data_IF_579822292450
#
_entry.id   IF_579822292450
#
_cell.length_a   1.000
_cell.length_b   1.000
_cell.length_c   1.000
_cell.angle_alpha   90.00
_cell.angle_beta   90.00
_cell.angle_gamma   90.00
#
_symmetry.space_group_name_H-M   'P 1'
#
loop_
_entity.id
_entity.type
_entity.pdbx_description
1 polymer ?
#
# COMPACT_ATOMS: atom_id res chain seq x y z
N UNK A 1 -30.13 -11.10 14.97
CA UNK A 1 -29.44 -9.97 14.25
C UNK A 1 -28.79 -8.96 15.08
N UNK A 2 -27.69 -8.00 14.98
CA UNK A 2 -27.23 -6.96 16.00
C UNK A 2 -26.71 -5.85 14.80
N UNK A 3 -26.49 -5.08 15.03
CA UNK A 3 -26.00 -3.24 14.70
C UNK A 3 -24.59 -3.69 15.07
N UNK A 4 -23.70 -3.60 14.24
CA UNK A 4 -22.21 -3.21 14.26
C UNK A 4 -21.88 -1.45 13.76
N UNK A 5 -21.02 -1.17 14.21
CA UNK A 5 -20.75 0.11 13.43
C UNK A 5 -18.94 0.20 13.98
N UNK A 6 -18.11 0.86 12.65
CA UNK A 6 -16.92 0.81 12.72
C UNK A 6 -16.54 2.05 13.28
N UNK A 7 -15.33 2.60 13.63
CA UNK A 7 -14.65 4.02 13.84
C UNK A 7 -14.07 4.53 12.55
N UNK A 8 -13.78 5.94 12.98
CA UNK A 8 -13.51 6.92 11.89
C UNK A 8 -12.63 6.27 11.03
N UNK A 9 -11.79 5.66 11.62
CA UNK A 9 -10.16 5.20 11.04
C UNK A 9 -10.71 3.49 10.59
N UNK A 10 -11.79 3.31 10.42
CA UNK A 10 -12.21 1.32 10.17
C UNK A 10 -13.49 1.27 9.04
N UNK A 11 -13.24 0.00 8.84
CA UNK A 11 -14.41 -0.43 7.70
C UNK A 11 -15.35 -1.27 8.40
N UNK A 12 -16.26 -2.05 8.38
CA UNK A 12 -16.97 -3.20 8.34
C UNK A 12 -16.80 -3.96 6.70
N UNK A 13 -15.92 -5.39 6.95
CA UNK A 13 -15.77 -6.26 5.67
C UNK A 13 -16.64 -7.32 6.18
N UNK A 14 -17.85 -6.71 5.31
CA UNK A 14 -18.65 -8.09 5.28
C UNK A 14 -18.94 -9.20 4.59
N UNK A 15 -19.63 -10.41 4.50
CA UNK A 15 -19.11 -11.27 3.73
C UNK A 15 -20.72 -12.12 4.38
N UNK A 16 -20.83 -13.19 3.43
CA UNK A 16 -21.73 -14.81 3.38
C UNK A 16 -23.24 -14.48 3.42
N UNK A 17 -24.24 -14.93 3.50
CA UNK A 17 -25.57 -15.03 2.81
C UNK A 17 -26.15 -13.44 2.18
N UNK A 18 -26.48 -13.82 1.10
CA UNK A 18 -26.84 -12.80 0.26
C UNK A 18 -26.04 -11.66 -0.37
N UNK A 19 -24.45 -11.76 -0.18
CA UNK A 19 -23.44 -11.43 -0.49
C UNK A 19 -22.37 -11.50 -1.31
N UNK A 20 -22.24 -11.48 -2.63
CA UNK A 20 -21.85 -12.41 -3.76
C UNK A 20 -20.16 -12.58 -3.20
N UNK A 21 -19.50 -11.20 -2.55
CA UNK A 21 -18.20 -11.24 -2.92
C UNK A 21 -17.96 -10.34 -1.41
N UNK A 22 -17.48 -9.17 -1.33
CA UNK A 22 -17.30 -8.86 0.27
C UNK A 22 -17.99 -7.38 -0.30
N UNK A 23 -19.16 -6.97 1.05
CA UNK A 23 -19.46 -5.46 1.26
C UNK A 23 -18.54 -4.99 2.24
N UNK A 24 -18.10 -3.64 2.30
CA UNK A 24 -17.61 -2.86 2.48
C UNK A 24 -18.71 -1.56 3.22
N UNK A 25 -18.52 -1.76 4.63
CA UNK A 25 -19.45 -0.20 5.29
C UNK A 25 -19.32 0.14 6.23
N UNK A 26 -19.33 1.26 7.26
CA UNK A 26 -18.95 1.80 8.56
C UNK A 26 -20.01 1.17 9.40
N UNK A 27 -21.32 1.25 8.64
CA UNK A 27 -22.69 0.84 9.77
C UNK A 27 -23.76 -0.05 9.00
N UNK A 28 -23.62 -1.60 9.86
CA UNK A 28 -24.29 -1.97 9.23
C UNK A 28 -25.22 -3.47 10.23
N UNK A 29 -26.20 -3.59 9.47
CA UNK A 29 -27.06 -5.12 9.90
C UNK A 29 -26.91 -6.46 10.00
N UNK A 30 -25.89 -7.08 10.80
CA UNK A 30 -25.46 -8.36 10.58
C UNK A 30 -26.57 -8.92 10.45
N UNK A 31 -26.70 -9.74 9.45
CA UNK A 31 -28.09 -10.85 9.50
C UNK A 31 -27.89 -12.28 9.93
N UNK A 32 -28.61 -13.14 10.25
CA UNK A 32 -27.85 -14.76 10.66
C UNK A 32 -26.76 -15.03 8.83
N UNK A 33 -25.74 -15.73 9.32
CA UNK A 33 -25.44 -16.21 7.86
C UNK A 33 -24.42 -15.75 7.11
N UNK A 34 -24.42 -13.88 7.91
CA UNK A 34 -23.29 -13.15 7.42
C UNK A 34 -21.92 -12.73 8.56
N UNK A 35 -20.52 -13.21 7.86
CA UNK A 35 -19.78 -12.74 8.91
C UNK A 35 -19.08 -11.47 8.82
N UNK A 36 -18.57 -10.56 9.91
CA UNK A 36 -18.33 -9.44 10.27
C UNK A 36 -16.82 -9.40 10.62
N UNK A 37 -15.81 -9.03 9.51
CA UNK A 37 -14.48 -8.53 10.53
C UNK A 37 -14.99 -6.84 10.33
N UNK A 38 -13.46 -6.55 11.26
CA UNK A 38 -13.18 -5.14 11.45
C UNK A 38 -11.61 -5.00 10.18
N UNK A 39 -12.11 -3.70 9.63
CA UNK A 39 -10.98 -3.20 8.90
C UNK A 39 -10.02 -1.91 9.21
N UNK A 40 -9.22 -2.07 9.48
CA UNK A 40 -8.48 -0.42 9.79
C UNK A 40 -8.16 0.04 8.66
N UNK A 41 -8.26 1.40 8.42
CA UNK A 41 -7.60 2.06 7.20
C UNK A 41 -6.92 2.96 7.24
N UNK A 42 -6.52 3.22 8.53
CA UNK A 42 -5.36 3.94 8.68
C UNK A 42 -3.53 3.68 7.77
N UNK A 43 -3.06 4.91 7.36
CA UNK A 43 -1.88 4.66 6.60
C UNK A 43 -0.84 4.29 7.56
N UNK A 44 0.50 3.29 6.85
CA UNK A 44 1.37 2.43 7.74
C UNK A 44 2.59 2.97 6.93
N UNK A 45 3.58 3.48 7.60
CA UNK A 45 5.14 3.80 7.22
C UNK A 45 5.78 2.21 6.87
N UNK A 46 6.28 2.17 5.74
CA UNK A 46 7.43 1.08 5.32
C UNK A 46 8.78 1.83 5.20
N UNK A 47 9.66 0.93 5.85
CA UNK A 47 10.74 2.08 5.27
C UNK A 47 11.55 0.87 4.31
N UNK A 48 12.24 1.07 3.43
CA UNK A 48 12.99 0.14 2.25
C UNK A 48 13.95 1.02 2.68
N UNK A 49 15.05 -0.06 2.28
CA UNK A 49 16.20 0.06 2.27
C UNK A 49 16.87 -0.22 0.53
N UNK A 50 16.39 0.36 -0.41
CA UNK A 50 16.57 -0.25 -1.88
C UNK A 50 17.89 -0.14 -2.68
N UNK A 51 18.69 -1.42 -2.82
CA UNK A 51 19.90 -2.11 -3.24
C UNK A 51 19.91 -1.48 -4.64
N UNK A 52 20.95 -0.49 -5.58
CA UNK A 52 20.90 -0.24 -6.46
C UNK A 52 21.99 -0.06 -7.25
N UNK A 53 22.29 0.31 -8.33
CA UNK A 53 23.37 0.64 -9.26
C UNK A 53 22.79 1.60 -9.91
N UNK A 54 23.86 2.72 -10.23
CA UNK A 54 23.95 3.82 -11.25
C UNK A 54 23.99 3.51 -12.26
N UNK A 55 23.63 4.31 -13.17
CA UNK A 55 24.22 4.08 -15.17
C UNK A 55 25.93 4.07 -15.37
N UNK A 56 26.28 4.64 -14.11
CA UNK A 56 27.92 4.26 -14.09
C UNK A 56 28.74 2.99 -13.05
N UNK A 57 27.88 2.57 -12.45
CA UNK A 57 28.07 1.04 -12.31
C UNK A 57 28.64 0.73 -10.98
N UNK A 58 27.96 2.25 -9.98
CA UNK A 58 28.52 2.20 -8.67
C UNK A 58 27.35 1.52 -7.94
N UNK A 59 27.56 0.88 -6.89
CA UNK A 59 27.04 0.16 -6.37
C UNK A 59 25.91 1.46 -5.05
N UNK A 60 24.91 1.63 -4.59
CA UNK A 60 24.26 2.17 -3.43
C UNK A 60 23.26 1.39 -3.01
N UNK A 61 23.11 2.73 -1.57
CA UNK A 61 21.81 2.11 -0.88
C UNK A 61 20.92 3.25 -0.87
N UNK A 62 19.26 3.05 -1.30
CA UNK A 62 18.94 4.54 -1.08
C UNK A 62 17.81 4.11 0.00
N UNK A 63 17.45 4.93 1.05
CA UNK A 63 16.72 4.55 2.00
C UNK A 63 15.80 5.32 1.64
N UNK A 64 14.44 4.77 1.50
CA UNK A 64 13.05 5.42 0.98
C UNK A 64 11.91 4.83 2.46
N UNK A 65 11.23 5.91 2.45
CA UNK A 65 10.03 5.92 3.32
C UNK A 65 8.65 5.82 2.88
N UNK A 66 8.39 5.06 2.71
CA UNK A 66 6.74 4.77 1.66
C UNK A 66 5.65 4.68 2.87
N UNK A 67 4.80 5.54 2.62
CA UNK A 67 3.36 5.89 4.05
C UNK A 67 2.28 4.76 2.73
N UNK A 68 2.00 3.93 3.29
CA UNK A 68 0.73 3.04 2.08
C UNK A 68 -0.43 3.09 2.81
N UNK A 69 -1.32 3.21 2.41
CA UNK A 69 -2.79 3.27 2.98
C UNK A 69 -3.61 3.07 1.39
N UNK A 70 -5.34 3.05 1.91
CA UNK A 70 -6.23 2.70 0.83
C UNK A 70 -6.34 4.16 0.57
N UNK A 71 -6.61 3.97 -0.59
CA UNK A 71 -7.35 5.80 -1.41
C UNK A 71 -9.32 5.70 -0.62
N UNK A 72 -9.65 6.29 0.55
CA UNK A 72 -10.99 6.25 0.98
C UNK A 72 -11.64 6.67 -0.03
N UNK A 73 -11.56 7.28 -1.17
CA UNK A 73 -12.89 8.02 -1.81
C UNK A 73 -12.79 7.19 -3.28
N UNK A 74 -11.91 6.10 -3.31
CA UNK A 74 -12.52 4.82 -4.39
C UNK A 74 -12.67 3.56 -4.00
N UNK A 75 -14.19 3.06 -3.64
CA UNK A 75 -14.66 1.44 -3.04
C UNK A 75 -14.01 0.63 -3.68
N UNK A 76 -13.51 0.37 -5.00
CA UNK A 76 -12.71 -0.29 -5.97
C UNK A 76 -11.15 -0.68 -5.01
N UNK A 77 -10.42 0.58 -4.76
CA UNK A 77 -9.33 0.89 -4.48
C UNK A 77 -9.35 0.10 -2.76
N UNK A 78 -10.04 0.31 -1.78
CA UNK A 78 -10.50 0.13 -1.06
C UNK A 78 -10.63 -1.48 -0.75
N UNK A 79 -11.07 -2.17 -1.62
CA UNK A 79 -11.53 -3.39 -1.42
C UNK A 79 -10.54 -4.33 -2.41
N UNK A 80 -9.68 -4.01 -2.84
CA UNK A 80 -8.72 -4.52 -3.51
C UNK A 80 -7.23 -4.16 -2.04
N UNK A 81 -7.09 -3.47 -1.84
CA UNK A 81 -6.73 -3.44 -0.28
C UNK A 81 -6.64 -3.99 0.79
N UNK A 82 -8.29 -4.14 0.93
CA UNK A 82 -8.96 -5.00 2.05
C UNK A 82 -8.58 -6.93 1.40
N UNK A 83 -8.74 -7.14 0.09
CA UNK A 83 -8.50 -8.70 -0.09
C UNK A 83 -6.87 -8.38 -0.05
N UNK A 84 -6.13 -7.92 -0.31
CA UNK A 84 -4.36 -7.75 -0.40
C UNK A 84 -4.40 -7.91 0.94
N UNK A 85 -5.05 -7.16 1.94
CA UNK A 85 -4.17 -6.81 3.46
C UNK A 85 -5.08 -8.02 4.62
N UNK A 86 -6.35 -7.70 4.36
CA UNK A 86 -7.29 -8.78 5.03
C UNK A 86 -6.83 -10.01 5.63
N UNK A 87 -6.40 -10.85 4.89
CA UNK A 87 -5.69 -12.70 5.25
C UNK A 87 -4.34 -11.90 6.05
N UNK A 88 -3.68 -11.25 6.10
CA UNK A 88 -2.36 -11.22 6.73
C UNK A 88 -2.39 -9.62 7.71
N UNK A 89 -1.45 -9.52 8.82
CA UNK A 89 -1.41 -8.47 9.39
C UNK A 89 -1.24 -7.47 8.70
N UNK A 90 -1.54 -5.74 9.31
CA UNK A 90 -0.99 -5.30 8.26
C UNK A 90 0.56 -5.33 7.94
N UNK A 91 1.00 -4.77 9.23
CA UNK A 91 2.62 -5.59 9.59
C UNK A 91 3.54 -7.08 9.55
N UNK A 92 2.48 -7.73 8.99
CA UNK A 92 3.33 -8.98 8.24
C UNK A 92 3.91 -9.28 7.70
N UNK A 93 5.19 -9.81 7.69
CA UNK A 93 6.57 -9.45 6.99
C UNK A 93 6.36 -10.08 5.66
N UNK A 94 5.34 -11.30 5.16
CA UNK A 94 4.84 -11.14 3.77
C UNK A 94 4.49 -10.15 2.85
N UNK A 95 3.37 -9.13 3.69
CA UNK A 95 2.82 -8.12 3.10
C UNK A 95 4.07 -6.76 2.36
N UNK A 96 5.24 -7.16 3.64
CA UNK A 96 6.17 -5.87 3.70
C UNK A 96 7.25 -6.56 2.65
N UNK A 97 7.61 -8.00 2.45
CA UNK A 97 8.58 -8.95 1.53
C UNK A 97 7.96 -8.49 0.09
N UNK A 98 6.42 -8.87 -0.31
CA UNK A 98 6.11 -8.70 -1.41
C UNK A 98 5.96 -6.76 -1.82
N UNK A 99 5.47 -6.02 -1.13
CA UNK A 99 5.58 -4.25 -1.61
C UNK A 99 7.01 -4.18 -1.24
N UNK A 100 8.37 -4.64 -0.91
CA UNK A 100 9.41 -4.29 -0.96
C UNK A 100 9.93 -4.91 -2.57
N UNK A 101 9.86 -6.06 -2.61
CA UNK A 101 10.14 -6.58 -3.57
C UNK A 101 9.33 -5.67 -5.27
N UNK A 102 8.11 -5.23 -5.11
CA UNK A 102 7.61 -4.70 -6.40
C UNK A 102 8.29 -3.65 -6.22
N UNK A 103 8.63 -2.76 -5.19
CA UNK A 103 9.77 -0.98 -5.03
C UNK A 103 10.70 -1.39 -5.81
N UNK A 104 11.82 -2.26 -5.41
CA UNK A 104 12.74 -2.89 -5.64
C UNK A 104 13.15 -3.11 -6.72
N UNK A 105 12.21 -3.87 -7.63
CA UNK A 105 11.67 -4.44 -8.94
C UNK A 105 12.16 -3.21 -9.48
N UNK A 106 10.64 -2.11 -9.55
CA UNK A 106 10.75 -0.87 -10.15
C UNK A 106 11.83 0.26 -10.21
N UNK A 107 12.39 0.31 -9.21
CA UNK A 107 13.58 1.35 -8.06
C UNK A 107 14.99 0.87 -9.17
N UNK A 108 15.04 -0.20 -9.63
CA UNK A 108 16.05 -1.22 -10.26
C UNK A 108 15.98 -0.66 -11.63
N UNK A 109 15.30 -0.77 -12.03
CA UNK A 109 14.58 -0.59 -13.54
C UNK A 109 15.38 0.95 -13.78
N UNK A 110 15.22 1.94 -13.01
CA UNK A 110 15.02 3.31 -13.09
C UNK A 110 16.44 3.52 -13.06
N UNK A 111 16.84 3.53 -11.24
CA UNK A 111 17.95 3.57 -11.02
C UNK A 111 19.60 3.77 -12.17
N UNK A 112 19.20 2.51 -12.98
CA UNK A 112 20.12 1.78 -14.26
C UNK A 112 20.39 2.91 -15.01
N UNK A 113 19.32 3.53 -15.43
CA UNK A 113 19.10 4.67 -16.22
C UNK A 113 19.52 6.22 -15.71
N UNK A 114 19.48 6.25 -14.31
CA UNK A 114 20.52 7.63 -14.07
C UNK A 114 21.80 7.74 -13.44
N UNK A 115 21.93 9.24 -13.26
CA UNK A 115 23.46 8.87 -12.88
C UNK A 115 23.24 9.12 -11.57
N UNK A 116 24.48 9.32 -10.84
CA UNK A 116 24.54 9.07 -9.10
C UNK A 116 24.10 10.81 -8.65
N UNK A 117 24.59 11.35 -9.50
CA UNK A 117 24.28 13.24 -9.59
C UNK A 117 22.72 13.36 -9.55
N UNK A 118 22.04 12.51 -10.59
CA UNK A 118 20.85 12.93 -11.14
C UNK A 118 19.73 12.23 -9.99
N UNK A 119 20.42 10.98 -9.47
CA UNK A 119 19.47 10.31 -8.01
C UNK A 119 19.21 10.74 -7.10
N UNK A 120 20.70 11.72 -6.31
CA UNK A 120 21.12 12.93 -5.38
C UNK A 120 20.28 14.18 -5.78
N UNK A 121 20.61 14.61 -7.06
CA UNK A 121 19.68 15.95 -7.38
C UNK A 121 18.50 16.06 -7.54
N UNK A 122 17.55 14.73 -7.95
CA UNK A 122 16.51 14.63 -8.64
C UNK A 122 15.74 13.76 -7.49
N UNK A 123 16.12 13.53 -6.49
CA UNK A 123 15.08 13.20 -5.37
C UNK A 123 13.94 13.42 -5.66
N UNK A 124 13.40 14.47 -6.18
CA UNK A 124 11.62 15.03 -6.34
C UNK A 124 11.31 14.19 -7.23
N UNK A 125 11.49 14.15 -8.41
CA UNK A 125 11.60 13.44 -9.78
C UNK A 125 11.98 12.31 -9.83
N UNK A 126 13.13 11.77 -8.95
CA UNK A 126 12.90 10.28 -8.65
C UNK A 126 11.23 9.82 -8.24
N UNK A 127 11.48 10.39 -7.10
CA UNK A 127 10.53 10.22 -6.02
C UNK A 127 9.21 10.01 -7.10
N UNK A 128 8.32 10.81 -7.72
CA UNK A 128 7.78 10.71 -8.15
C UNK A 128 7.23 10.17 -9.48
N UNK A 129 8.20 9.87 -10.42
CA UNK A 129 8.54 8.56 -11.06
C UNK A 129 8.17 7.25 -10.43
N UNK A 130 8.65 6.82 -9.16
CA UNK A 130 8.99 6.03 -8.74
C UNK A 130 7.03 5.58 -7.85
N UNK A 131 6.72 6.75 -7.38
CA UNK A 131 5.26 6.83 -6.92
C UNK A 131 4.44 6.52 -8.10
N UNK A 132 4.40 7.49 -9.38
CA UNK A 132 3.68 7.21 -10.30
C UNK A 132 3.39 5.80 -10.93
N UNK A 133 4.90 4.86 -10.74
CA UNK A 133 4.62 3.12 -11.30
C UNK A 133 3.79 2.72 -10.16
N UNK A 134 4.04 2.81 -9.13
CA UNK A 134 3.83 2.15 -8.04
C UNK A 134 1.92 2.21 -7.72
N UNK A 135 2.12 3.28 -7.92
CA UNK A 135 -0.05 3.88 -7.99
C UNK A 135 -0.73 2.53 -9.00
N UNK A 136 -0.19 2.13 -9.59
CA UNK A 136 -0.68 0.86 -10.56
C UNK A 136 -1.73 -0.53 -9.57
N UNK A 137 -0.90 -0.09 -8.21
CA UNK A 137 -1.48 -1.33 -7.76
C UNK A 137 -2.62 -0.85 -6.38
N UNK A 138 -3.01 -0.11 -6.38
CA UNK A 138 -4.27 0.59 -5.91
C UNK A 138 -3.96 1.05 -4.59
N UNK A 139 -2.75 1.18 -3.89
CA UNK A 139 -2.40 1.60 -3.26
C UNK A 139 -1.91 3.48 -3.06
N UNK A 140 -2.61 4.11 -2.40
CA UNK A 140 -2.02 5.49 -2.36
C UNK A 140 -0.51 5.30 -1.41
N UNK A 141 0.13 5.83 -2.00
CA UNK A 141 1.61 6.26 -1.46
C UNK A 141 1.15 7.56 -1.06
N UNK A 142 1.60 8.03 0.31
CA UNK A 142 1.35 9.72 0.62
C UNK A 142 2.94 9.54 0.75
N UNK A 143 2.86 11.02 0.61
CA UNK A 143 4.68 11.38 1.06
C UNK A 143 5.06 11.02 2.05
N UNK A 144 6.10 10.33 2.50
CA UNK A 144 7.11 10.63 3.35
C UNK A 144 8.41 10.73 2.83
N UNK A 145 9.06 11.96 3.34
CA UNK A 145 10.44 12.63 2.94
C UNK A 145 11.46 11.51 3.29
N UNK A 146 12.05 11.98 2.22
CA UNK A 146 13.49 10.96 2.41
C UNK A 146 14.69 11.84 2.68
N UNK A 147 15.12 11.68 4.08
CA UNK A 147 16.32 12.27 4.76
C UNK A 147 17.40 12.52 3.44
#
# INVERSE_FOLDING_TARGET
MWYRVANASEYLVITGYGIPDIKLAKKAWILPGQASTVFDVSPVNYTFEVQAMSAEKLPFILPAVFTIGPRVDEDSSLLKYAKLISPHDKLSNHVKELVQGIIEGETRVLAASMTMEEIFKGTKEFKQEVFEKVRGIGASLFESGFL
#
